data_IF_963985943024
#
_entry.id   IF_963985943024
#
_cell.length_a   1.000
_cell.length_b   1.000
_cell.length_c   1.000
_cell.angle_alpha   90.00
_cell.angle_beta   90.00
_cell.angle_gamma   90.00
#
_symmetry.space_group_name_H-M   'P 1'
#
loop_
_entity.id
_entity.type
_entity.pdbx_description
1 polymer ?
#
# COMPACT_ATOMS: atom_id res chain seq x y z
N UNK A 1 18.64 -11.79 13.55
CA UNK A 1 18.15 -12.17 12.14
C UNK A 1 16.90 -12.98 12.60
N UNK A 2 17.04 -14.22 13.17
CA UNK A 2 16.09 -15.33 13.24
C UNK A 2 15.38 -14.83 13.92
N UNK A 3 16.09 -14.21 15.74
CA UNK A 3 15.05 -14.30 16.24
C UNK A 3 13.85 -12.78 16.04
N UNK A 4 14.28 -11.87 15.37
CA UNK A 4 13.56 -10.59 14.90
C UNK A 4 12.51 -10.89 13.73
N UNK A 5 12.62 -12.09 13.55
CA UNK A 5 12.10 -12.73 12.48
C UNK A 5 10.54 -13.44 13.26
N UNK A 6 11.34 -14.31 14.14
CA UNK A 6 10.52 -15.01 15.14
C UNK A 6 9.24 -13.69 16.16
N UNK A 7 9.77 -12.93 16.10
CA UNK A 7 8.90 -11.74 17.07
C UNK A 7 8.08 -11.23 16.60
N UNK A 8 8.32 -10.72 15.17
CA UNK A 8 7.31 -10.31 14.14
C UNK A 8 6.45 -10.98 13.95
N UNK A 9 6.97 -12.65 13.56
CA UNK A 9 5.72 -13.70 13.03
C UNK A 9 4.74 -14.00 14.20
N UNK A 10 5.22 -13.84 15.45
CA UNK A 10 4.59 -13.84 16.39
C UNK A 10 3.88 -12.93 17.39
N UNK A 11 4.00 -11.65 16.96
CA UNK A 11 3.02 -9.87 16.47
C UNK A 11 1.99 -10.34 15.77
N UNK A 12 2.82 -10.99 14.53
CA UNK A 12 1.77 -11.18 13.67
C UNK A 12 0.16 -12.30 14.16
N UNK A 13 0.65 -13.09 14.16
CA UNK A 13 0.01 -14.34 14.49
C UNK A 13 -1.75 -13.90 15.54
N UNK A 14 -1.30 -13.21 16.50
CA UNK A 14 -3.11 -12.52 17.29
C UNK A 14 -3.34 -11.32 15.77
N UNK A 15 -2.73 -10.98 15.44
CA UNK A 15 -3.43 -10.09 14.77
C UNK A 15 -4.43 -10.64 12.98
N UNK A 16 -3.49 -11.76 12.85
CA UNK A 16 -4.29 -12.60 11.61
C UNK A 16 -5.38 -13.22 12.48
N UNK A 17 -5.37 -13.76 13.60
CA UNK A 17 -6.57 -14.93 14.29
C UNK A 17 -7.27 -13.96 14.37
N UNK A 18 -7.24 -12.48 14.95
CA UNK A 18 -8.46 -10.98 15.48
C UNK A 18 -8.76 -11.18 13.53
N UNK A 19 -8.17 -10.78 12.57
CA UNK A 19 -8.57 -10.46 11.43
C UNK A 19 -9.46 -11.68 10.71
N UNK A 20 -9.30 -12.73 10.92
CA UNK A 20 -9.75 -14.36 10.27
C UNK A 20 -11.32 -14.21 11.53
N UNK A 21 -10.88 -13.91 12.54
CA UNK A 21 -12.41 -14.40 13.71
C UNK A 21 -13.01 -13.19 13.27
N UNK A 22 -12.50 -12.26 12.67
CA UNK A 22 -13.36 -10.93 12.27
C UNK A 22 -14.30 -11.11 11.18
N UNK A 23 -13.25 -11.42 9.94
CA UNK A 23 -14.15 -11.67 8.71
C UNK A 23 -15.12 -12.96 9.11
N UNK A 24 -14.78 -13.90 9.53
CA UNK A 24 -15.83 -15.07 9.62
C UNK A 24 -17.00 -14.25 10.33
N UNK A 25 -16.91 -13.47 11.20
CA UNK A 25 -18.15 -12.78 12.21
C UNK A 25 -19.01 -11.92 10.85
N UNK A 26 -18.06 -11.30 10.15
CA UNK A 26 -18.76 -10.19 9.34
C UNK A 26 -19.55 -10.90 8.17
N UNK A 27 -18.80 -12.09 7.54
CA UNK A 27 -19.18 -13.08 6.15
C UNK A 27 -19.16 -12.72 5.34
N UNK A 28 -17.73 -11.60 5.59
CA UNK A 28 -17.03 -10.89 4.27
C UNK A 28 -15.34 -10.45 4.39
N UNK A 29 -14.85 -10.65 3.52
CA UNK A 29 -13.20 -9.85 3.64
C UNK A 29 -13.33 -8.64 3.39
N UNK A 30 -11.75 -7.61 3.78
CA UNK A 30 -12.34 -6.41 3.89
C UNK A 30 -11.72 -5.90 2.57
N UNK A 31 -13.05 -5.03 2.06
CA UNK A 31 -12.80 -4.63 0.55
C UNK A 31 -12.58 -3.20 0.79
N UNK A 32 -11.44 -3.13 0.16
CA UNK A 32 -10.61 -1.66 0.31
C UNK A 32 -11.24 -1.27 -1.59
N UNK A 33 -12.45 -0.91 -1.48
CA UNK A 33 -12.99 -0.07 -2.94
C UNK A 33 -11.90 0.83 -3.44
N UNK A 34 -11.21 1.68 -2.71
CA UNK A 34 -10.85 2.79 -3.15
C UNK A 34 -8.97 3.29 -2.41
N UNK A 35 -7.92 2.92 -3.35
CA UNK A 35 -6.97 3.12 -2.69
C UNK A 35 -6.62 4.63 -1.55
N UNK A 36 -6.09 4.62 -0.30
CA UNK A 36 -5.90 5.82 0.54
C UNK A 36 -5.02 6.90 -0.42
N UNK A 37 -4.38 6.65 -0.80
CA UNK A 37 -3.95 7.79 -1.62
C UNK A 37 -4.54 8.54 -2.76
N UNK A 38 -5.24 7.27 -3.57
CA UNK A 38 -6.58 8.44 -4.55
C UNK A 38 -7.32 9.30 -3.67
N UNK A 39 -7.32 8.69 -2.48
CA UNK A 39 -8.68 9.69 -1.35
C UNK A 39 -7.77 10.76 -1.27
N UNK A 40 -6.49 11.01 -0.66
CA UNK A 40 -5.80 12.32 -0.42
C UNK A 40 -5.85 12.92 -1.59
N UNK A 41 -5.22 12.75 -2.79
CA UNK A 41 -5.52 13.44 -4.17
C UNK A 41 -6.40 13.87 -3.89
N UNK A 42 -7.58 13.26 -4.33
CA UNK A 42 -9.15 13.92 -4.71
C UNK A 42 -9.40 15.02 -3.42
N UNK A 43 -9.00 14.95 -2.51
CA UNK A 43 -8.68 16.17 -1.62
C UNK A 43 -8.10 17.00 -1.33
N UNK A 44 -7.15 16.97 -1.75
CA UNK A 44 -6.02 17.98 -1.60
C UNK A 44 -6.65 18.56 -3.67
N UNK A 45 -7.02 18.19 -3.87
CA UNK A 45 -7.46 18.75 -5.57
C UNK A 45 -9.16 19.75 -5.32
N UNK A 46 -10.15 19.18 -4.21
CA UNK A 46 -10.94 19.69 -3.84
C UNK A 46 -10.53 21.19 -3.32
N UNK A 47 -9.48 20.95 -2.20
CA UNK A 47 -8.90 21.85 -1.45
C UNK A 47 -8.52 23.27 -2.31
N UNK A 48 -7.40 22.67 -3.17
CA UNK A 48 -6.97 24.03 -4.33
C UNK A 48 -8.33 24.13 -5.39
N UNK A 49 -9.49 23.45 -5.52
CA UNK A 49 -10.12 24.15 -6.22
C UNK A 49 -11.30 25.06 -6.17
N UNK A 50 -11.19 25.01 -4.21
CA UNK A 50 -12.03 25.69 -3.53
C UNK A 50 -11.79 27.07 -3.26
N UNK A 51 -9.99 26.82 -3.36
CA UNK A 51 -9.16 28.19 -3.09
C UNK A 51 -9.28 29.23 -4.35
N UNK A 52 -9.82 29.24 -5.48
CA UNK A 52 -9.45 30.20 -6.32
C UNK A 52 -11.23 31.17 -6.03
N UNK A 53 -12.16 30.00 -5.84
CA UNK A 53 -13.32 29.99 -5.80
C UNK A 53 -14.13 31.26 -4.83
N UNK A 54 -13.58 30.68 -3.56
CA UNK A 54 -13.46 31.69 -2.25
C UNK A 54 -13.17 33.12 -2.42
N UNK A 55 -11.83 32.74 -3.06
CA UNK A 55 -10.74 34.63 -3.32
C UNK A 55 -12.10 35.46 -4.25
N UNK A 56 -12.29 34.82 -5.16
CA UNK A 56 -13.76 35.67 -6.40
C UNK A 56 -14.94 36.00 -5.67
N UNK A 57 -15.33 35.14 -4.33
CA UNK A 57 -16.66 35.86 -3.14
C UNK A 57 -16.25 36.89 -2.47
N UNK A 58 -14.81 36.80 -1.93
CA UNK A 58 -14.70 37.81 -0.95
C UNK A 58 -14.29 39.29 -1.67
N UNK A 59 -13.30 39.17 -3.35
CA UNK A 59 -12.89 40.11 -3.62
C UNK A 59 -14.08 40.84 -4.09
N UNK A 60 -15.46 40.33 -4.37
CA UNK A 60 -16.91 40.77 -4.73
C UNK A 60 -17.42 41.22 -3.17
N UNK A 61 -17.27 41.21 -2.51
CA UNK A 61 -17.57 41.74 -1.35
C UNK A 61 -16.83 43.05 -0.74
N UNK A 62 -15.76 43.22 -1.48
CA UNK A 62 -14.85 44.50 -1.76
C UNK A 62 -13.58 44.47 -0.49
N UNK A 63 -13.42 43.81 0.05
CA UNK A 63 -12.35 43.39 1.47
C UNK A 63 -10.96 43.35 0.40
N UNK A 64 -10.17 43.97 1.58
CA UNK A 64 -8.77 44.36 1.11
C UNK A 64 -8.05 42.81 0.62
N UNK A 65 -7.41 42.36 -0.32
CA UNK A 65 -7.04 41.37 -0.66
C UNK A 65 -6.10 40.49 -0.55
N UNK A 66 -5.30 41.36 0.44
CA UNK A 66 -4.78 40.00 1.78
C UNK A 66 -5.73 39.89 2.71
N UNK A 67 -6.92 40.10 3.16
CA UNK A 67 -7.56 39.41 4.53
C UNK A 67 -8.68 38.33 3.42
N UNK A 68 -8.98 38.61 2.04
CA UNK A 68 -9.32 37.78 1.38
C UNK A 68 -8.42 36.64 1.03
N UNK A 69 -7.55 36.23 0.63
CA UNK A 69 -6.58 35.19 0.56
C UNK A 69 -6.62 34.44 1.59
N UNK A 70 -6.61 35.14 3.18
CA UNK A 70 -6.69 34.41 4.65
C UNK A 70 -7.93 33.57 4.26
N UNK A 71 -8.99 34.83 4.10
CA UNK A 71 -10.54 34.16 4.39
C UNK A 71 -10.60 32.70 3.86
N UNK A 72 -10.34 33.14 2.56
CA UNK A 72 -10.33 32.08 1.07
C UNK A 72 -9.66 30.51 1.44
N UNK A 73 -8.43 30.83 1.94
CA UNK A 73 -7.51 29.71 2.22
C UNK A 73 -7.49 28.74 3.31
N UNK A 74 -8.64 29.68 3.86
CA UNK A 74 -8.73 28.61 5.62
C UNK A 74 -10.33 28.17 5.56
N UNK A 75 -11.42 28.37 5.08
CA UNK A 75 -12.33 27.61 4.11
C UNK A 75 -11.98 26.48 2.97
N UNK A 76 -11.55 27.09 2.43
CA UNK A 76 -11.11 25.98 1.23
C UNK A 76 -10.26 24.89 2.15
N UNK A 77 -9.76 24.80 3.31
CA UNK A 77 -9.21 24.01 3.81
C UNK A 77 -10.29 23.05 5.12
N UNK A 78 -11.04 23.83 5.36
CA UNK A 78 -12.27 23.74 6.64
C UNK A 78 -13.19 22.64 5.82
N UNK A 79 -13.30 23.18 4.43
CA UNK A 79 -14.87 22.20 3.84
C UNK A 79 -14.69 20.89 3.65
N UNK A 80 -13.51 20.79 2.89
CA UNK A 80 -12.93 19.50 2.45
C UNK A 80 -12.82 18.44 3.97
N UNK A 81 -11.95 19.01 4.92
CA UNK A 81 -11.45 18.44 5.79
C UNK A 81 -12.88 17.56 6.93
N UNK A 82 -13.91 18.66 7.00
CA UNK A 82 -15.08 18.73 8.07
C UNK A 82 -15.80 17.52 7.05
N UNK A 83 -15.88 17.77 5.83
CA UNK A 83 -16.51 16.57 4.52
C UNK A 83 -16.30 15.15 4.38
N UNK A 84 -14.59 15.16 5.19
CA UNK A 84 -13.94 14.05 4.98
C UNK A 84 -14.19 13.61 7.03
N UNK A 85 -14.02 13.92 7.88
CA UNK A 85 -14.42 13.65 9.16
C UNK A 85 -15.91 12.89 9.10
N UNK A 86 -16.87 13.66 8.45
CA UNK A 86 -18.48 13.93 8.44
C UNK A 86 -18.51 12.33 7.79
N UNK A 87 -17.98 12.59 6.31
CA UNK A 87 -17.83 10.92 5.70
C UNK A 87 -17.50 9.52 6.50
N UNK A 88 -16.61 9.83 7.10
CA UNK A 88 -16.10 8.63 7.81
C UNK A 88 -16.66 8.42 9.65
N UNK A 89 -17.69 9.27 9.88
CA UNK A 89 -18.51 8.98 11.10
C UNK A 89 -19.83 8.90 10.39
N UNK A 90 -20.33 8.67 9.53
CA UNK A 90 -21.52 8.48 8.67
C UNK A 90 -21.13 6.98 8.45
N UNK A 91 -20.45 6.67 7.91
CA UNK A 91 -19.77 5.32 7.46
C UNK A 91 -19.74 4.02 8.82
N UNK A 92 -19.61 4.89 10.14
CA UNK A 92 -19.33 3.87 11.16
C UNK A 92 -20.36 3.97 12.37
N UNK A 93 -21.92 4.99 11.85
CA UNK A 93 -22.71 5.58 12.70
C UNK A 93 -24.07 4.61 12.12
N UNK A 94 -24.23 5.15 10.91
CA UNK A 94 -24.86 4.67 9.98
C UNK A 94 -25.04 3.13 9.52
N UNK A 95 -26.15 1.76 9.85
CA UNK A 95 -25.44 0.71 9.05
C UNK A 95 -25.83 0.54 7.60
N UNK A 96 -25.16 0.03 7.01
CA UNK A 96 -24.81 0.02 5.72
C UNK A 96 -25.86 0.14 4.66
N UNK A 97 -26.83 -0.58 4.83
CA UNK A 97 -28.11 -0.38 4.23
C UNK A 97 -28.89 1.19 3.65
N UNK A 98 -28.38 1.35 4.80
CA UNK A 98 -29.33 2.69 4.90
C UNK A 98 -28.58 4.31 4.51
N UNK A 99 -26.92 3.87 4.94
CA UNK A 99 -26.09 4.83 4.49
C UNK A 99 -25.91 4.66 2.99
N UNK A 100 -26.00 3.38 2.66
CA UNK A 100 -25.67 3.55 1.16
C UNK A 100 -26.65 3.71 0.10
N UNK A 101 -27.90 3.98 0.54
CA UNK A 101 -29.06 4.47 0.49
C UNK A 101 -29.38 5.68 0.13
N UNK A 102 -29.07 6.19 1.37
CA UNK A 102 -28.70 7.50 1.65
C UNK A 102 -28.16 8.54 0.86
N UNK A 103 -26.41 7.76 0.50
CA UNK A 103 -25.16 8.56 -0.15
C UNK A 103 -25.53 8.06 -1.39
N UNK A 104 -26.62 6.51 -1.85
CA UNK A 104 -26.96 6.27 -3.54
C UNK A 104 -28.03 8.00 -3.99
N UNK A 105 -28.99 8.46 -2.91
CA UNK A 105 -29.85 9.39 -3.32
C UNK A 105 -28.90 10.96 -3.29
N UNK A 106 -28.52 11.01 -2.14
CA UNK A 106 -27.85 12.68 -1.61
C UNK A 106 -26.66 12.64 -3.34
N UNK A 107 -25.95 11.68 -3.97
CA UNK A 107 -25.01 12.00 -4.89
C UNK A 107 -25.76 12.60 -5.87
N UNK A 108 -26.63 12.04 -6.79
CA UNK A 108 -27.30 12.72 -7.98
C UNK A 108 -28.10 13.91 -7.07
N UNK A 109 -28.12 13.92 -5.73
CA UNK A 109 -29.54 15.70 -5.71
C UNK A 109 -28.00 16.53 -5.54
N UNK A 110 -26.70 16.21 -5.16
CA UNK A 110 -25.81 17.22 -4.94
C UNK A 110 -25.57 17.62 -6.58
N UNK A 111 -25.17 16.61 -7.35
CA UNK A 111 -24.61 16.69 -8.75
C UNK A 111 -25.91 17.47 -9.61
N UNK A 112 -27.00 17.55 -9.23
CA UNK A 112 -28.13 18.06 -9.86
C UNK A 112 -28.55 19.81 -9.75
N UNK A 113 -28.38 19.52 -8.14
CA UNK A 113 -28.14 21.37 -7.41
C UNK A 113 -26.97 21.76 -8.05
N UNK A 114 -25.96 20.96 -8.32
CA UNK A 114 -24.63 22.09 -8.54
C UNK A 114 -24.74 22.26 -10.24
N UNK A 115 -24.87 21.52 -10.95
CA UNK A 115 -25.66 21.66 -12.77
C UNK A 115 -26.64 22.59 -12.50
N UNK A 116 -27.40 22.78 -11.31
CA UNK A 116 -28.74 24.02 -11.98
C UNK A 116 -27.81 25.35 -11.13
N UNK A 117 -27.18 25.76 -10.03
CA UNK A 117 -26.09 26.27 -9.88
C UNK A 117 -25.37 27.12 -11.31
N UNK A 118 -24.45 26.22 -11.94
CA UNK A 118 -23.74 26.47 -12.83
C UNK A 118 -24.63 26.71 -14.14
N UNK A 119 -25.74 26.30 -13.97
CA UNK A 119 -27.04 26.77 -15.20
C UNK A 119 -27.26 28.16 -15.02
N UNK A 120 -27.28 28.38 -13.67
CA UNK A 120 -28.03 30.02 -12.85
C UNK A 120 -26.68 31.33 -13.18
N UNK A 121 -25.56 30.57 -12.95
CA UNK A 121 -24.36 31.17 -13.11
C UNK A 121 -23.98 31.47 -14.70
N UNK A 122 -24.04 30.44 -15.67
CA UNK A 122 -24.05 30.92 -17.28
C UNK A 122 -25.30 31.38 -17.68
N UNK A 123 -26.92 31.98 -17.01
CA UNK A 123 -27.88 32.84 -17.72
C UNK A 123 -27.33 33.89 -16.99
N UNK A 124 -27.37 33.91 -15.32
CA UNK A 124 -27.17 35.61 -15.24
C UNK A 124 -25.81 36.18 -16.35
N UNK A 125 -24.79 35.14 -16.36
CA UNK A 125 -23.83 35.99 -16.89
C UNK A 125 -23.83 36.33 -18.74
N UNK A 126 -24.74 35.40 -19.15
CA UNK A 126 -24.93 35.96 -20.59
C UNK A 126 -25.88 36.75 -20.72
N UNK A 127 -27.06 36.72 -19.77
CA UNK A 127 -27.94 37.81 -19.81
C UNK A 127 -26.82 38.90 -19.58
N UNK A 128 -26.36 39.30 -18.66
CA UNK A 128 -25.02 40.29 -18.34
C UNK A 128 -24.89 40.53 -19.58
N UNK A 129 -24.31 39.92 -20.42
CA UNK A 129 -23.45 40.10 -21.90
C UNK A 129 -24.58 40.55 -23.10
N UNK A 130 -25.74 40.10 -22.87
CA UNK A 130 -26.67 40.89 -23.63
C UNK A 130 -27.41 41.64 -23.91
N UNK A 131 -27.00 42.70 -22.02
CA UNK A 131 -27.80 43.89 -21.30
C UNK A 131 -26.48 44.93 -21.77
N UNK A 132 -25.13 44.50 -22.17
CA UNK A 132 -24.57 45.31 -22.70
C UNK A 132 -24.98 46.86 -23.97
N UNK A 133 -26.20 46.89 -24.59
CA UNK A 133 -26.97 47.91 -24.92
C UNK A 133 -27.80 48.59 -23.96
N UNK A 134 -27.86 48.83 -22.79
CA UNK A 134 -28.30 50.06 -22.31
C UNK A 134 -28.96 49.82 -20.73
N UNK A 135 -28.46 48.89 -20.23
CA UNK A 135 -28.85 48.45 -18.46
C UNK A 135 -28.19 47.50 -17.78
N UNK A 136 -26.93 47.85 -16.98
CA UNK A 136 -26.28 47.77 -15.79
C UNK A 136 -27.42 46.79 -14.83
N UNK A 137 -27.84 45.56 -15.24
CA UNK A 137 -28.31 44.48 -14.02
C UNK A 137 -27.22 44.01 -13.50
N UNK A 138 -27.12 44.76 -11.98
CA UNK A 138 -26.63 44.24 -11.37
C UNK A 138 -26.92 43.24 -10.90
N UNK A 139 -26.16 41.75 -10.79
CA UNK A 139 -26.74 40.26 -10.68
C UNK A 139 -27.28 40.43 -9.10
N UNK A 140 -29.01 40.54 -9.35
CA UNK A 140 -29.27 40.53 -7.89
C UNK A 140 -28.36 39.61 -6.51
N UNK A 141 -27.65 40.39 -5.90
CA UNK A 141 -26.37 39.78 -5.33
C UNK A 141 -27.35 38.16 -4.28
N UNK A 142 -28.10 37.70 -4.43
CA UNK A 142 -28.48 36.62 -3.89
C UNK A 142 -28.81 35.83 -4.87
N UNK A 143 -28.70 35.58 -6.26
CA UNK A 143 -28.38 34.99 -7.33
C UNK A 143 -27.32 34.46 -7.35
N UNK A 144 -25.98 35.21 -7.34
CA UNK A 144 -24.72 34.76 -6.99
C UNK A 144 -24.27 34.04 -5.81
N UNK A 145 -24.79 34.55 -4.59
CA UNK A 145 -24.68 34.14 -3.11
C UNK A 145 -25.10 32.50 -3.35
N UNK A 146 -26.67 32.40 -3.71
CA UNK A 146 -27.00 30.97 -4.06
C UNK A 146 -25.80 30.28 -5.14
N UNK A 147 -25.45 30.43 -5.85
CA UNK A 147 -24.92 29.80 -6.85
C UNK A 147 -23.64 29.31 -5.75
N UNK A 148 -22.54 30.48 -5.42
CA UNK A 148 -21.62 30.00 -4.67
C UNK A 148 -22.01 29.02 -3.40
N UNK A 149 -22.84 28.93 -2.74
CA UNK A 149 -23.26 28.50 -1.52
C UNK A 149 -23.33 26.89 -2.21
N UNK A 150 -23.90 26.64 -3.30
CA UNK A 150 -24.57 25.22 -3.86
C UNK A 150 -22.59 25.09 -4.44
N UNK A 151 -22.18 25.58 -5.10
CA UNK A 151 -20.71 24.90 -5.12
C UNK A 151 -20.16 24.60 -3.99
N UNK A 152 -19.62 25.27 -3.16
CA UNK A 152 -19.00 25.10 -1.65
C UNK A 152 -19.71 23.61 -1.06
N UNK A 153 -21.27 23.67 -1.11
CA UNK A 153 -21.84 22.64 -0.32
C UNK A 153 -21.41 21.14 -1.52
N UNK A 154 -21.40 21.70 -3.07
CA UNK A 154 -21.01 20.00 -3.80
C UNK A 154 -19.53 19.78 -3.15
N UNK A 155 -18.71 21.29 -3.65
CA UNK A 155 -17.06 20.30 -2.64
C UNK A 155 -17.35 19.85 -1.37
N UNK A 156 -17.57 20.37 0.13
CA UNK A 156 -18.27 19.48 0.88
C UNK A 156 -18.95 18.48 0.56
N UNK A 157 -19.92 17.80 -0.11
CA UNK A 157 -20.71 16.66 -0.01
C UNK A 157 -20.04 15.68 -1.17
N UNK A 158 -19.39 16.20 -2.03
CA UNK A 158 -17.87 15.13 -2.56
C UNK A 158 -17.02 14.43 -2.03
N UNK A 159 -16.29 15.86 -0.58
CA UNK A 159 -15.56 15.24 0.62
C UNK A 159 -16.52 14.22 0.84
N UNK A 160 -17.46 14.46 1.46
CA UNK A 160 -18.15 13.27 2.36
C UNK A 160 -18.40 12.15 1.80
N UNK A 161 -18.67 11.81 0.38
CA UNK A 161 -19.63 10.98 -0.04
C UNK A 161 -17.88 9.95 -1.18
N UNK A 162 -16.72 10.88 -0.79
CA UNK A 162 -15.70 10.44 -1.48
C UNK A 162 -14.83 9.81 -0.01
N UNK A 163 -15.04 10.19 1.01
CA UNK A 163 -14.75 9.79 2.31
C UNK A 163 -15.26 8.69 2.64
N UNK A 164 -16.84 9.02 2.62
CA UNK A 164 -17.93 7.53 2.71
C UNK A 164 -16.97 6.53 2.33
N UNK A 165 -16.92 6.52 0.65
CA UNK A 165 -16.24 5.46 -0.23
C UNK A 165 -15.13 4.78 0.54
N UNK A 166 -14.37 5.68 0.53
CA UNK A 166 -12.34 5.24 1.15
C UNK A 166 -12.21 4.25 2.27
N UNK A 167 -13.33 4.51 2.92
CA UNK A 167 -13.34 3.98 4.24
C UNK A 167 -13.99 2.54 4.56
N UNK A 168 -13.14 1.62 5.31
CA UNK A 168 -14.32 0.29 5.32
C UNK A 168 -15.49 0.95 6.30
N UNK A 169 -16.47 0.31 6.35
CA UNK A 169 -17.48 0.37 7.89
C UNK A 169 -17.15 -0.64 9.08
N UNK A 170 -16.01 -1.43 9.00
CA UNK A 170 -15.74 -1.35 10.12
C UNK A 170 -14.13 -1.46 10.55
N UNK A 171 -13.89 0.11 11.30
CA UNK A 171 -12.78 0.34 11.76
C UNK A 171 -11.79 -0.74 12.01
N UNK A 172 -12.22 -1.90 12.84
CA UNK A 172 -11.42 -2.79 13.08
C UNK A 172 -10.80 -3.78 11.93
N UNK A 173 -11.46 -4.26 11.30
CA UNK A 173 -11.10 -4.67 9.89
C UNK A 173 -10.23 -4.02 8.82
N UNK A 174 -10.37 -2.65 8.89
CA UNK A 174 -9.06 -1.64 8.42
C UNK A 174 -8.02 -1.92 9.14
N UNK A 175 -8.32 -1.76 10.63
CA UNK A 175 -6.56 -1.45 11.39
C UNK A 175 -6.30 -2.99 11.41
N UNK A 176 -6.65 -3.63 11.30
CA UNK A 176 -6.84 -5.36 11.37
C UNK A 176 -5.77 -5.82 10.10
N UNK A 177 -6.22 -5.41 9.24
CA UNK A 177 -5.56 -5.17 7.30
C UNK A 177 -3.90 -3.98 7.52
N UNK A 178 -4.03 -3.04 7.87
CA UNK A 178 -3.30 -2.17 7.96
C UNK A 178 -1.83 -2.50 8.71
N UNK A 179 -1.96 -3.20 9.87
CA UNK A 179 -1.44 -3.44 10.69
C UNK A 179 -0.32 -5.13 10.19
N UNK A 180 -1.45 -5.74 9.41
CA UNK A 180 -1.04 -7.01 9.17
C UNK A 180 0.34 -6.15 7.59
N UNK A 181 -0.43 -5.51 6.84
CA UNK A 181 0.42 -5.11 5.95
C UNK A 181 1.66 -4.13 6.27
N UNK A 182 1.40 -3.50 7.26
CA UNK A 182 2.56 -2.79 7.99
C UNK A 182 4.14 -4.17 8.70
N UNK A 183 3.05 -4.83 9.23
CA UNK A 183 4.03 -5.95 9.68
C UNK A 183 5.00 -6.65 8.48
N UNK A 184 4.24 -7.29 7.53
CA UNK A 184 4.44 -7.57 6.45
C UNK A 184 5.56 -7.04 5.47
N UNK A 185 5.42 -5.58 5.42
CA UNK A 185 6.60 -4.73 5.27
C UNK A 185 8.02 -4.94 6.17
N UNK A 186 7.73 -4.75 6.86
CA UNK A 186 8.85 -4.79 7.96
C UNK A 186 9.89 -6.52 7.86
N UNK A 187 9.04 -7.61 7.69
CA UNK A 187 9.32 -8.90 7.54
C UNK A 187 9.63 -8.65 6.37
N UNK A 188 9.24 -8.44 4.97
CA UNK A 188 10.18 -9.11 4.08
C UNK A 188 11.39 -8.41 3.68
N UNK A 189 12.19 -7.17 4.00
CA UNK A 189 13.66 -7.09 3.98
C UNK A 189 14.33 -7.97 4.74
N UNK A 190 14.05 -8.59 6.16
CA UNK A 190 14.64 -9.32 7.15
C UNK A 190 14.99 -10.80 6.35
N UNK A 191 13.54 -11.54 5.62
CA UNK A 191 12.96 -12.74 5.19
C UNK A 191 14.65 -12.35 3.90
N UNK A 192 14.00 -11.24 3.08
CA UNK A 192 15.38 -11.38 1.79
C UNK A 192 16.77 -11.61 2.02
N UNK A 193 16.93 -10.73 3.69
CA UNK A 193 18.39 -11.14 3.97
C UNK A 193 18.91 -12.19 4.39
N UNK A 194 17.95 -12.88 5.01
CA UNK A 194 17.95 -14.40 5.70
C UNK A 194 18.31 -15.33 4.44
N UNK A 195 17.45 -15.03 3.20
CA UNK A 195 17.73 -15.72 1.67
C UNK A 195 18.98 -15.65 1.33
N UNK A 196 19.32 -14.84 1.08
CA UNK A 196 20.89 -14.28 0.77
C UNK A 196 21.83 -14.45 1.55
N UNK A 197 21.47 -14.90 2.33
CA UNK A 197 22.86 -14.82 3.63
C UNK A 197 22.76 -16.85 3.16
N UNK A 198 21.44 -17.49 3.24
CA UNK A 198 21.10 -19.34 3.05
C UNK A 198 21.74 -19.15 1.71
N UNK A 199 21.73 -18.44 0.65
CA UNK A 199 22.22 -19.11 -0.67
C UNK A 199 23.25 -18.92 -0.52
N UNK A 200 24.04 -17.66 -0.13
CA UNK A 200 25.44 -17.78 0.31
C UNK A 200 26.51 -18.75 0.73
N UNK A 201 25.90 -19.10 1.90
CA UNK A 201 26.36 -19.97 2.64
C UNK A 201 26.16 -21.91 1.75
N UNK A 202 25.24 -21.73 1.79
CA UNK A 202 24.99 -22.85 0.97
C UNK A 202 26.14 -23.14 -0.12
N UNK A 203 26.44 -21.94 -1.15
CA UNK A 203 27.37 -21.73 -2.19
C UNK A 203 28.67 -21.92 -1.19
N UNK A 204 29.28 -21.32 -0.32
CA UNK A 204 30.33 -21.74 0.16
C UNK A 204 30.72 -23.60 0.47
N UNK A 205 29.56 -23.97 0.96
CA UNK A 205 29.41 -25.54 1.81
C UNK A 205 29.78 -26.15 0.56
N UNK A 206 29.03 -26.04 -0.92
CA UNK A 206 29.54 -26.88 -1.92
C UNK A 206 30.55 -26.44 -2.73
N UNK A 207 31.39 -25.23 -2.58
CA UNK A 207 32.77 -25.22 -3.10
C UNK A 207 33.46 -25.85 -2.47
N UNK A 208 33.12 -26.07 -0.84
CA UNK A 208 34.11 -26.66 0.05
C UNK A 208 34.34 -28.26 -0.27
N UNK A 209 32.99 -28.93 -0.11
CA UNK A 209 32.94 -30.12 -0.83
C UNK A 209 33.39 -30.61 -1.98
N UNK A 210 33.35 -29.49 -2.73
CA UNK A 210 34.06 -29.84 -4.74
C UNK A 210 35.60 -29.83 -4.34
N UNK A 211 35.83 -28.28 -3.50
CA UNK A 211 37.41 -28.71 -3.08
C UNK A 211 38.09 -30.16 -2.58
N UNK A 212 37.16 -30.74 -1.49
CA UNK A 212 37.69 -31.65 -0.86
C UNK A 212 37.47 -33.03 -1.97
N UNK A 213 36.84 -32.98 -2.77
CA UNK A 213 36.98 -33.97 -4.02
C UNK A 213 37.42 -34.46 -5.20
N UNK A 214 37.63 -33.05 -5.16
CA UNK A 214 38.98 -32.67 -6.30
C UNK A 214 40.38 -33.00 -5.79
N UNK A 215 40.49 -32.80 -4.25
CA UNK A 215 42.22 -33.05 -3.55
C UNK A 215 41.94 -34.49 -3.35
N UNK A 216 40.90 -34.74 -3.39
CA UNK A 216 40.59 -36.80 -3.01
C UNK A 216 41.21 -37.28 -4.86
N UNK A 217 40.76 -36.71 -5.92
CA UNK A 217 40.90 -37.13 -7.28
C UNK A 217 42.21 -37.21 -7.37
N UNK A 218 42.81 -36.15 -6.96
CA UNK A 218 44.63 -35.47 -7.38
C UNK A 218 45.26 -36.51 -6.69
N UNK A 219 44.75 -36.89 -5.40
CA UNK A 219 45.74 -37.91 -4.37
C UNK A 219 46.09 -38.64 -5.10
N UNK A 220 44.54 -39.45 -5.64
CA UNK A 220 43.92 -40.84 -5.94
C UNK A 220 45.06 -41.04 -7.21
N UNK A 221 45.00 -39.95 -8.52
CA UNK A 221 46.16 -39.93 -9.44
C UNK A 221 47.65 -39.77 -9.01
N UNK A 222 47.99 -39.19 -7.95
CA UNK A 222 49.02 -39.43 -7.54
C UNK A 222 49.88 -40.82 -7.14
N UNK A 223 48.42 -40.97 -6.57
CA UNK A 223 49.28 -42.42 -5.62
C UNK A 223 49.18 -43.88 -7.13
N UNK A 224 48.40 -43.40 -7.45
CA UNK A 224 48.54 -44.45 -8.86
C UNK A 224 49.91 -44.08 -9.85
N UNK A 225 49.85 -42.79 -10.09
CA UNK A 225 51.39 -42.72 -10.83
C UNK A 225 52.62 -43.16 -9.86
N UNK A 226 52.65 -43.03 -8.89
CA UNK A 226 53.60 -43.57 -7.64
C UNK A 226 53.29 -45.19 -7.90
N UNK A 227 52.39 -45.57 -8.15
CA UNK A 227 52.11 -47.21 -7.87
C UNK A 227 53.08 -48.03 -9.88
N UNK A 228 52.19 -47.43 -10.41
CA UNK A 228 52.95 -47.38 -11.82
C UNK A 228 54.45 -47.07 -11.79
N UNK A 229 54.66 -46.38 -11.60
CA UNK A 229 56.66 -45.91 -11.12
C UNK A 229 57.18 -47.26 -10.32
N UNK A 230 56.63 -47.33 -9.45
CA UNK A 230 57.42 -48.30 -8.49
C UNK A 230 56.98 -49.68 -9.47
N UNK A 231 55.84 -50.00 -9.83
CA UNK A 231 56.07 -51.43 -10.51
C UNK A 231 57.02 -51.62 -11.22
N UNK A 232 57.11 -50.31 -12.53
CA UNK A 232 58.29 -50.11 -13.87
C UNK A 232 59.48 -50.38 -13.20
N UNK A 233 60.12 -49.85 -11.92
CA UNK A 233 61.24 -49.81 -11.39
C UNK A 233 62.04 -51.27 -10.55
N UNK A 234 60.63 -51.51 -10.10
CA UNK A 234 61.73 -52.54 -8.81
C UNK A 234 61.75 -54.15 -9.50
N UNK A 235 62.63 -54.52 -9.16
CA UNK A 235 63.43 -55.79 -9.47
C UNK A 235 62.37 -57.31 -8.77
N UNK A 236 61.45 -56.73 -7.23
CA UNK A 236 60.80 -57.76 -6.33
C UNK A 236 59.40 -57.55 -7.03
N UNK A 237 59.02 -58.34 -6.21
CA UNK A 237 57.36 -58.31 -6.35
C UNK A 237 56.56 -57.09 -5.72
N UNK A 238 55.49 -56.25 -6.11
CA UNK A 238 54.91 -55.29 -5.69
C UNK A 238 54.26 -55.69 -4.21
N UNK A 239 54.25 -54.31 -3.58
CA UNK A 239 54.18 -54.90 -2.17
C UNK A 239 52.55 -54.85 -2.14
N UNK A 240 51.85 -56.05 -1.46
CA UNK A 240 49.94 -56.67 -1.08
C UNK A 240 49.75 -55.25 -0.78
N UNK A 241 50.09 -54.10 -0.72
CA UNK A 241 48.96 -52.24 -0.24
C UNK A 241 48.22 -52.19 -1.78
N UNK A 242 49.02 -52.40 -2.99
CA UNK A 242 48.90 -51.91 -3.92
C UNK A 242 47.87 -52.91 -4.61
N UNK A 243 46.95 -53.92 -4.13
CA UNK A 243 46.04 -54.64 -4.55
C UNK A 243 44.74 -53.88 -4.01
N UNK A 244 44.95 -53.19 -3.49
CA UNK A 244 43.61 -52.51 -2.56
C UNK A 244 43.66 -50.95 -3.30
N UNK A 245 42.00 -50.26 -3.34
CA UNK A 245 41.88 -49.63 -3.65
C UNK A 245 42.55 -48.13 -2.60
N UNK A 246 42.27 -46.77 -3.71
CA UNK A 246 42.49 -45.84 -2.24
C UNK A 246 41.39 -45.37 -2.15
N UNK A 247 41.69 -46.06 -0.29
CA UNK A 247 40.59 -45.57 0.81
C UNK A 247 40.87 -43.65 1.38
N UNK A 248 39.77 -43.55 1.47
CA UNK A 248 39.98 -42.20 2.12
C UNK A 248 38.84 -42.36 3.74
N UNK A 249 39.09 -41.07 4.28
CA UNK A 249 38.71 -41.06 5.78
C UNK A 249 37.02 -41.09 5.14
N UNK A 250 36.00 -41.73 5.45
CA UNK A 250 34.45 -41.17 5.63
C UNK A 250 34.47 -39.34 6.23
N UNK A 251 33.90 -38.82 5.76
CA UNK A 251 33.78 -37.32 6.14
C UNK A 251 32.36 -37.00 6.46
N UNK A 252 32.25 -36.23 7.55
CA UNK A 252 30.70 -36.21 7.67
C UNK A 252 30.60 -34.74 7.27
N UNK A 253 29.49 -34.58 5.98
CA UNK A 253 29.54 -33.60 5.31
C UNK A 253 28.16 -32.15 6.17
N UNK A 254 28.82 -31.18 6.12
CA UNK A 254 28.04 -30.59 6.55
C UNK A 254 26.33 -30.45 6.44
N UNK A 255 25.94 -29.52 6.98
CA UNK A 255 23.81 -29.59 6.77
C UNK A 255 23.80 -28.69 5.84
N UNK A 256 23.10 -28.60 5.10
CA UNK A 256 22.85 -28.00 4.25
C UNK A 256 21.78 -26.89 4.74
N UNK A 257 21.36 -25.50 4.48
CA UNK A 257 21.12 -24.89 5.19
C UNK A 257 19.51 -24.65 4.26
N UNK A 258 18.43 -25.48 5.05
CA UNK A 258 17.12 -25.06 4.16
C UNK A 258 16.50 -24.03 4.54
N UNK A 259 16.41 -23.31 3.49
CA UNK A 259 15.87 -21.84 3.63
C UNK A 259 14.42 -21.88 3.57
N UNK A 260 13.64 -23.24 3.62
CA UNK A 260 12.30 -23.32 3.07
C UNK A 260 11.38 -23.37 4.72
N UNK A 261 11.03 -22.04 4.93
CA UNK A 261 9.96 -22.00 5.83
C UNK A 261 8.84 -21.78 5.31
N UNK A 262 8.07 -23.50 4.76
CA UNK A 262 6.97 -23.59 4.29
C UNK A 262 5.78 -22.84 5.38
N UNK A 263 5.57 -22.12 5.73
CA UNK A 263 4.04 -21.51 6.02
C UNK A 263 3.75 -20.74 4.61
N UNK A 264 4.13 -21.25 3.94
CA UNK A 264 1.91 -20.78 3.25
C UNK A 264 1.36 -21.04 4.40
N UNK A 265 0.19 -19.55 4.53
CA UNK A 265 -1.34 -20.28 5.13
C UNK A 265 -2.24 -20.81 4.06
N UNK A 266 -1.50 -22.49 4.00
CA UNK A 266 -2.70 -23.27 3.26
C UNK A 266 -3.61 -22.51 3.55
N UNK A 267 -4.87 -22.15 2.92
CA UNK A 267 -6.53 -21.83 2.94
C UNK A 267 -7.04 -20.17 2.55
N UNK A 268 -7.27 -20.46 1.54
CA UNK A 268 -8.72 -20.04 1.08
C UNK A 268 -9.23 -18.48 1.79
#
# INVERSE_FOLDING_TARGET
>A
MQRHLNDLERRMRPVADAYKARSAEVGRDAMIVFPPVFHWILIAFLAVGEFPLNTVVFRLFGEAEYMTYIMASTLALIIPLIGVFIGVHLRHAIPRRIGNVLIGVLTPLVVAATLYAVSLLRNTYITSQMSSTGTQILPEGNQMAYALFALNALVFFGATVASYFAHDPDERLDGFHHSMKALDRKMHPIRKKLYAFGTELNGEIEQAKSHIEEMRSLTKQRIQLYRQSNIRHRRLLPPPSFRRDTEFPTLQWWPTVSMNNNHHPEGT
#
